data_IF_437042265076
#
_entry.id   IF_437042265076
#
_cell.length_a   1.000
_cell.length_b   1.000
_cell.length_c   1.000
_cell.angle_alpha   90.00
_cell.angle_beta   90.00
_cell.angle_gamma   90.00
#
_symmetry.space_group_name_H-M   'P 1'
#
loop_
_entity.id
_entity.type
_entity.pdbx_description
1 polymer ?
#
# COMPACT_ATOMS: atom_id res chain seq x y z
N UNK A 1 -5.65 -21.07 -44.39
CA UNK A 1 -5.77 -20.97 -42.91
C UNK A 1 -5.01 -20.43 -42.13
N UNK A 2 -4.15 -18.94 -42.35
CA UNK A 2 -2.68 -18.57 -41.84
C UNK A 2 -3.18 -17.17 -41.43
N UNK A 3 -4.50 -16.01 -41.32
CA UNK A 3 -4.77 -15.30 -41.23
C UNK A 3 -5.23 -15.27 -39.62
N UNK A 4 -5.98 -16.21 -39.01
CA UNK A 4 -6.43 -16.55 -38.01
C UNK A 4 -5.51 -16.46 -36.61
N UNK A 5 -4.46 -17.40 -37.23
CA UNK A 5 -3.27 -17.10 -35.79
C UNK A 5 -2.72 -16.12 -35.67
N UNK A 6 -2.53 -15.06 -36.73
CA UNK A 6 -1.79 -13.57 -36.32
C UNK A 6 -2.65 -12.69 -35.41
N UNK A 7 -3.96 -13.02 -35.62
CA UNK A 7 -4.82 -12.13 -35.04
C UNK A 7 -5.21 -12.59 -33.45
N UNK A 8 -4.95 -14.15 -32.75
CA UNK A 8 -4.89 -14.20 -31.64
C UNK A 8 -3.34 -14.19 -30.89
N UNK A 9 -2.56 -13.46 -31.84
CA UNK A 9 -1.19 -13.26 -31.03
C UNK A 9 -1.15 -11.52 -30.30
N UNK A 10 -1.81 -11.41 -31.41
CA UNK A 10 -1.93 -9.67 -31.05
C UNK A 10 -2.75 -9.23 -29.85
N UNK A 11 -3.94 -10.07 -29.69
CA UNK A 11 -4.73 -10.05 -28.24
C UNK A 11 -4.05 -10.45 -26.93
N UNK A 12 -3.14 -11.38 -27.18
CA UNK A 12 -2.52 -12.14 -25.78
C UNK A 12 -1.43 -10.95 -25.79
N UNK A 13 -0.80 -9.94 -26.61
CA UNK A 13 0.40 -9.13 -26.51
C UNK A 13 -0.51 -7.76 -25.76
N UNK A 14 -1.46 -7.50 -25.93
CA UNK A 14 -2.11 -6.29 -25.53
C UNK A 14 -2.54 -6.34 -23.89
N UNK A 15 -2.96 -8.05 -23.24
CA UNK A 15 -3.17 -8.04 -22.20
C UNK A 15 -2.19 -8.40 -20.89
N UNK A 16 -0.86 -8.20 -21.20
CA UNK A 16 0.56 -7.68 -20.61
C UNK A 16 0.85 -6.74 -20.11
N UNK A 17 -0.33 -5.55 -20.28
CA UNK A 17 -0.46 -4.64 -19.72
C UNK A 17 0.08 -4.93 -17.94
N UNK A 18 0.51 -5.44 -17.16
CA UNK A 18 1.00 -5.54 -15.89
C UNK A 18 0.47 -4.44 -15.39
N UNK A 19 -0.80 -4.41 -14.72
CA UNK A 19 -1.36 -3.50 -13.86
C UNK A 19 -0.12 -2.65 -12.90
N UNK A 20 0.26 -2.11 -12.84
CA UNK A 20 1.45 -1.38 -12.14
C UNK A 20 0.51 -0.36 -11.06
N UNK A 21 0.41 -1.42 -10.11
CA UNK A 21 -0.35 -0.72 -8.72
C UNK A 21 0.76 0.69 -8.57
N UNK A 22 0.01 1.77 -8.84
CA UNK A 22 0.22 3.28 -8.17
C UNK A 22 0.06 3.13 -6.68
N UNK A 23 0.96 3.62 -5.88
CA UNK A 23 1.06 4.15 -4.18
C UNK A 23 1.72 5.49 -3.96
N UNK A 24 0.63 5.87 -3.35
CA UNK A 24 1.40 7.54 -2.88
C UNK A 24 2.36 6.92 -1.83
N UNK A 25 3.71 7.43 -1.86
CA UNK A 25 4.85 7.42 -0.56
C UNK A 25 5.19 8.52 -0.35
N UNK A 26 5.56 8.78 0.99
CA UNK A 26 6.07 9.90 1.32
C UNK A 26 6.99 9.74 2.61
N UNK A 27 8.30 10.03 2.59
CA UNK A 27 9.43 9.85 3.48
C UNK A 27 9.87 11.10 4.02
N UNK A 28 10.59 11.31 5.20
CA UNK A 28 11.05 12.14 6.29
C UNK A 28 11.98 13.87 5.05
N UNK A 29 12.28 12.94 3.78
CA UNK A 29 13.53 13.99 2.56
C UNK A 29 11.88 14.79 1.75
N UNK A 30 10.53 14.19 1.70
CA UNK A 30 9.81 14.72 0.64
C UNK A 30 8.85 15.94 1.13
N UNK A 31 8.19 16.93 0.79
CA UNK A 31 7.56 18.03 1.29
C UNK A 31 6.40 17.60 0.74
N UNK A 32 6.21 16.65 0.07
CA UNK A 32 4.17 16.06 -0.70
C UNK A 32 4.76 14.72 -0.98
N UNK A 33 3.92 14.07 -0.84
CA UNK A 33 3.59 12.74 -1.29
C UNK A 33 3.64 12.36 -2.69
N UNK A 34 4.88 11.96 -3.30
CA UNK A 34 5.10 11.07 -4.61
C UNK A 34 4.26 9.91 -5.04
N UNK A 35 4.02 9.42 -6.08
CA UNK A 35 3.38 7.95 -6.92
C UNK A 35 4.60 7.46 -6.77
N UNK A 36 4.48 6.15 -6.18
CA UNK A 36 5.51 4.89 -6.94
C UNK A 36 4.81 4.01 -7.61
N UNK A 37 5.18 3.21 -8.84
CA UNK A 37 4.52 2.30 -9.66
C UNK A 37 5.25 0.83 -9.18
N UNK A 38 4.97 -0.06 -9.81
CA UNK A 38 5.59 -1.42 -9.76
C UNK A 38 5.83 -2.29 -8.28
N UNK A 39 3.74 -1.76 -7.95
CA UNK A 39 4.05 -2.36 -6.27
C UNK A 39 2.90 -3.17 -6.42
N UNK A 40 3.00 -4.08 -5.37
CA UNK A 40 1.86 -5.59 -5.08
C UNK A 40 0.64 -4.89 -4.20
N UNK A 41 1.10 -4.00 -3.14
CA UNK A 41 0.20 -3.37 -2.52
C UNK A 41 0.73 -1.56 -1.97
N UNK A 42 -0.17 -0.99 -2.00
CA UNK A 42 -0.17 0.10 -0.65
C UNK A 42 -0.62 0.51 0.51
N UNK A 43 0.44 0.88 1.18
CA UNK A 43 0.27 0.93 2.93
C UNK A 43 0.35 2.20 3.24
N UNK A 44 -0.55 2.16 4.26
CA UNK A 44 -1.04 3.56 5.72
C UNK A 44 -0.42 3.03 6.81
N UNK A 45 0.05 3.93 7.70
CA UNK A 45 0.71 3.72 9.19
C UNK A 45 0.12 5.08 9.71
N UNK A 46 -0.72 4.41 10.75
CA UNK A 46 -1.52 5.33 11.55
C UNK A 46 -0.60 5.38 12.60
N UNK A 47 0.39 6.50 13.74
CA UNK A 47 0.95 6.40 14.86
C UNK A 47 0.41 6.74 15.74
N UNK A 48 -0.15 6.64 16.92
CA UNK A 48 -1.53 6.84 17.60
C UNK A 48 -0.87 8.08 18.53
N UNK A 49 -0.01 7.93 19.63
CA UNK A 49 0.74 8.81 20.32
C UNK A 49 0.82 10.24 19.57
N UNK A 50 1.89 10.53 18.55
CA UNK A 50 2.28 11.26 18.05
C UNK A 50 1.09 11.87 17.25
N UNK A 51 0.51 10.87 16.67
CA UNK A 51 -0.91 11.49 16.28
C UNK A 51 -0.26 11.31 14.09
N UNK A 52 0.71 10.71 13.97
CA UNK A 52 1.22 10.99 13.14
C UNK A 52 0.59 9.76 11.92
N UNK A 53 0.86 10.02 10.61
CA UNK A 53 0.39 9.23 9.31
C UNK A 53 1.27 9.16 8.51
N UNK A 54 2.32 8.17 7.99
CA UNK A 54 3.12 7.49 6.96
C UNK A 54 2.29 6.59 6.06
N UNK A 55 2.84 7.01 4.61
CA UNK A 55 2.16 6.14 2.95
C UNK A 55 3.42 5.86 2.43
N UNK A 56 3.14 4.67 2.04
CA UNK A 56 4.60 3.57 2.16
C UNK A 56 3.60 2.62 0.37
N UNK A 57 4.79 1.85 0.10
CA UNK A 57 4.25 0.54 -1.10
C UNK A 57 5.46 -0.20 -0.75
N UNK A 58 4.21 -1.46 -1.14
CA UNK A 58 5.26 -3.13 -1.41
C UNK A 58 5.73 -3.24 -2.36
N UNK A 59 6.98 -3.02 -3.34
CA UNK A 59 7.51 -2.93 -4.02
C UNK A 59 7.37 -4.77 -4.67
N UNK A 60 7.07 -4.78 -5.72
CA UNK A 60 7.15 -5.85 -7.07
C UNK A 60 8.32 -6.61 -6.55
N UNK A 61 8.83 -6.99 -5.89
CA UNK A 61 10.34 -7.98 -5.89
C UNK A 61 10.37 -9.51 -5.74
N UNK A 62 11.15 -10.09 -5.93
CA UNK A 62 11.75 -11.40 -5.50
C UNK A 62 12.00 -11.53 -3.80
N UNK A 63 12.07 -10.55 -3.22
CA UNK A 63 11.95 -10.41 -1.58
C UNK A 63 10.49 -10.74 -1.29
N UNK A 64 9.60 -9.80 -1.98
CA UNK A 64 8.49 -9.50 -1.28
C UNK A 64 7.29 -10.73 -2.09
N UNK A 65 8.06 -11.60 -2.76
CA UNK A 65 7.48 -12.47 -3.70
C UNK A 65 6.55 -13.02 -2.49
N UNK A 66 6.64 -13.71 -1.50
CA UNK A 66 5.73 -14.26 -0.39
C UNK A 66 4.87 -13.47 0.05
N UNK A 67 4.69 -12.10 0.05
CA UNK A 67 3.61 -11.48 0.21
C UNK A 67 2.83 -11.30 -0.53
N UNK A 68 3.05 -11.40 -2.11
CA UNK A 68 1.81 -11.78 -2.84
C UNK A 68 0.39 -12.47 -2.36
N UNK A 69 0.48 -13.69 -2.09
CA UNK A 69 -0.66 -14.12 -1.36
C UNK A 69 -1.50 -13.53 -0.44
N UNK A 70 -0.42 -13.24 0.61
CA UNK A 70 -0.37 -12.37 1.92
C UNK A 70 -1.74 -11.36 1.51
N UNK A 71 -1.24 -10.45 0.53
CA UNK A 71 -1.88 -9.22 0.12
C UNK A 71 -2.90 -9.13 -0.52
N UNK A 72 -2.96 -9.71 -1.47
CA UNK A 72 -4.05 -10.24 -2.73
C UNK A 72 -5.67 -10.03 -2.13
N UNK A 73 -5.76 -10.33 -0.86
CA UNK A 73 -6.86 -10.16 -0.30
C UNK A 73 -7.21 -9.36 0.94
N UNK A 74 -6.05 -7.70 0.28
CA UNK A 74 -5.88 -7.07 1.13
C UNK A 74 -6.87 -5.91 0.23
N UNK A 75 -7.83 -5.09 1.16
CA UNK A 75 -8.82 -4.60 0.55
C UNK A 75 -9.02 -3.34 1.27
N UNK A 76 -8.06 -3.07 2.15
CA UNK A 76 -7.86 -1.50 2.74
C UNK A 76 -8.08 -1.51 4.37
N UNK A 77 -8.91 -2.61 4.86
CA UNK A 77 -8.75 -2.81 6.27
C UNK A 77 -7.31 -2.63 7.04
N UNK A 78 -7.86 -1.73 8.44
CA UNK A 78 -6.68 -0.97 9.01
C UNK A 78 -6.33 -2.15 10.24
N UNK A 79 -5.39 -2.80 10.58
CA UNK A 79 -4.88 -3.49 12.07
C UNK A 79 -4.73 -2.49 12.79
N UNK A 80 -5.35 -2.95 14.33
CA UNK A 80 -4.37 -2.26 15.56
C UNK A 80 -3.15 -3.03 15.71
N UNK A 81 -2.06 -2.47 15.63
CA UNK A 81 -0.53 -3.26 16.23
C UNK A 81 -0.25 -2.56 17.17
N UNK A 82 -0.43 -2.67 18.66
CA UNK A 82 -0.54 -2.68 19.56
C UNK A 82 1.42 -2.45 20.29
N UNK A 83 1.75 -3.22 19.78
CA UNK A 83 3.27 -3.65 19.80
C UNK A 83 4.49 -3.03 19.22
N UNK A 84 4.87 -2.39 18.51
CA UNK A 84 5.28 -2.22 17.43
C UNK A 84 6.47 -1.68 17.91
N UNK A 85 7.78 -2.51 17.83
CA UNK A 85 9.02 -1.71 18.00
C UNK A 85 9.19 -0.18 17.90
N UNK A 86 10.02 0.59 18.75
CA UNK A 86 10.31 2.01 18.71
C UNK A 86 11.45 2.01 18.36
N UNK A 87 12.52 1.50 18.82
CA UNK A 87 14.05 1.63 18.74
C UNK A 87 14.27 0.17 19.15
N UNK A 88 15.03 -0.58 18.46
CA UNK A 88 16.26 -1.71 18.91
C UNK A 88 16.46 -1.37 19.79
N UNK A 89 17.51 -1.00 20.21
CA UNK A 89 17.72 -0.79 21.33
C UNK A 89 17.57 -0.45 22.80
N UNK A 90 16.21 -0.46 22.82
CA UNK A 90 14.89 -0.27 23.53
C UNK A 90 13.93 -0.97 23.79
N UNK A 91 14.12 -1.94 23.96
CA UNK A 91 12.79 -3.03 23.36
C UNK A 91 11.74 -3.04 24.27
N UNK A 92 11.74 -2.67 25.05
CA UNK A 92 10.06 -2.16 26.28
C UNK A 92 9.96 -1.41 25.66
N UNK A 93 9.78 -0.14 24.69
CA UNK A 93 8.80 0.91 24.50
C UNK A 93 8.89 0.64 23.04
N UNK A 94 7.52 0.30 23.35
CA UNK A 94 6.28 -0.06 22.28
C UNK A 94 5.43 1.63 21.80
N UNK A 95 5.10 1.50 20.50
CA UNK A 95 3.62 2.35 20.28
C UNK A 95 2.86 1.83 19.67
N UNK A 96 1.63 2.36 19.65
CA UNK A 96 0.06 1.84 18.94
C UNK A 96 0.00 2.50 17.48
N UNK A 97 -0.66 1.87 16.54
CA UNK A 97 -0.41 2.03 15.01
C UNK A 97 -1.54 1.00 14.46
N UNK A 98 -1.96 1.78 13.54
CA UNK A 98 -2.90 1.30 12.32
C UNK A 98 -2.25 1.38 11.66
N UNK A 99 -1.94 0.04 10.93
CA UNK A 99 -1.64 -0.52 9.94
C UNK A 99 -2.46 -0.96 8.73
N UNK A 100 -2.33 -0.20 7.70
CA UNK A 100 -3.64 -0.59 6.64
C UNK A 100 -2.47 -0.69 4.98
N UNK A 101 -3.33 -1.94 4.46
CA UNK A 101 -3.03 -2.37 3.20
C UNK A 101 -4.32 -2.35 2.12
N UNK A 102 -3.98 -2.14 0.86
CA UNK A 102 -4.73 -1.86 0.19
C UNK A 102 -3.98 -2.21 -1.41
N UNK A 103 -4.76 -3.07 -2.97
CA UNK A 103 -4.70 -3.23 -3.77
C UNK A 103 -4.86 -2.75 -5.01
N UNK A 104 -6.03 -1.22 -4.80
CA UNK A 104 -6.60 -0.88 -5.83
C UNK A 104 -5.36 0.79 -5.60
N UNK A 105 -5.77 1.42 -7.00
CA UNK A 105 -4.60 2.27 -7.24
C UNK A 105 -4.81 3.56 -6.66
N UNK A 106 -3.65 4.17 -5.99
CA UNK A 106 -3.87 5.10 -4.82
C UNK A 106 -4.61 5.01 -4.00
N UNK A 107 -5.04 3.47 -3.95
CA UNK A 107 -5.87 3.91 -2.87
C UNK A 107 -5.54 4.33 -0.94
N UNK A 108 -3.74 4.27 -0.88
CA UNK A 108 -3.59 4.88 0.63
C UNK A 108 -3.28 5.94 0.17
N UNK A 109 -4.67 7.04 -0.04
CA UNK A 109 -4.80 8.42 -0.29
C UNK A 109 -3.73 9.26 1.06
N UNK A 110 -3.21 10.35 0.94
CA UNK A 110 -2.50 10.73 2.19
C UNK A 110 -3.57 11.99 2.79
N UNK A 111 -3.63 10.87 3.94
CA UNK A 111 -4.57 12.02 4.98
C UNK A 111 -3.97 11.93 6.14
N UNK A 112 -4.78 13.15 6.97
CA UNK A 112 -3.72 13.40 8.76
C UNK A 112 -4.45 12.05 9.54
N UNK A 113 -3.84 11.97 10.71
CA UNK A 113 -3.83 10.69 11.96
C UNK A 113 -5.73 11.36 12.15
N UNK A 114 -5.87 12.97 12.23
CA UNK A 114 -6.81 13.56 12.63
C UNK A 114 -8.39 13.12 11.64
N UNK A 115 -8.01 12.98 10.26
CA UNK A 115 -8.91 12.95 9.70
C UNK A 115 -9.57 11.18 9.58
N UNK A 116 -8.49 10.33 9.81
CA UNK A 116 -8.48 9.21 9.56
C UNK A 116 -9.19 7.96 10.99
N UNK A 117 -8.82 9.10 11.98
CA UNK A 117 -10.10 9.04 13.33
C UNK A 117 -11.34 9.71 13.12
N UNK A 118 -11.75 10.92 12.81
CA UNK A 118 -12.62 11.27 12.24
C UNK A 118 -13.54 10.47 11.42
N UNK A 119 -13.49 9.87 10.48
CA UNK A 119 -13.64 8.23 9.76
C UNK A 119 -13.71 7.14 10.35
N UNK A 120 -13.29 7.50 11.87
CA UNK A 120 -13.65 6.03 12.74
C UNK A 120 -12.42 5.12 12.12
N UNK A 121 -11.19 5.10 12.05
CA UNK A 121 -10.10 4.31 11.94
C UNK A 121 -10.21 3.57 10.37
N UNK A 122 -10.72 3.93 9.30
CA UNK A 122 -11.21 3.47 8.12
C UNK A 122 -10.49 4.39 7.30
N UNK A 123 -9.74 3.99 6.08
CA UNK A 123 -9.32 4.27 4.96
C UNK A 123 -10.19 5.14 4.04
N UNK A 124 -10.51 6.21 3.49
CA UNK A 124 -11.58 6.29 2.58
C UNK A 124 -11.51 5.53 1.53
N UNK A 125 -12.46 4.96 1.34
CA UNK A 125 -12.87 4.29 0.16
C UNK A 125 -12.99 5.48 -0.91
N UNK A 126 -12.59 5.91 -2.22
CA UNK A 126 -12.38 6.47 -2.98
C UNK A 126 -14.19 6.92 -3.74
N UNK A 127 -14.39 7.98 -3.30
CA UNK A 127 -15.97 8.37 -3.58
C UNK A 127 -15.57 8.44 -5.71
#
# INVERSE_FOLDING_TARGET
MTCIVFTLALIAATMATANSLHCYTMNEYQSHPITTTNNIACLSVFEVEGQSSSFGAIVDSQFNAHRKIELATADGSCKKMEKILYDKTQPDIFYEAFLCYCTEDKCNKPITYAQFAQNGYKMPSEF
#
